data_IF_635537263306
#
_entry.id   IF_635537263306
#
_cell.length_a   1.000
_cell.length_b   1.000
_cell.length_c   1.000
_cell.angle_alpha   90.00
_cell.angle_beta   90.00
_cell.angle_gamma   90.00
#
_symmetry.space_group_name_H-M   'P 1'
#
loop_
_entity.id
_entity.type
_entity.pdbx_description
1 polymer ?
#
# COMPACT_ATOMS: atom_id res chain seq x y z
N UNK A 1 -7.65 -18.14 -21.96
CA UNK A 1 -7.09 -16.76 -22.01
C UNK A 1 -7.70 -16.10 -21.01
N UNK A 2 -7.06 -15.17 -20.40
CA UNK A 2 -7.32 -14.42 -19.33
C UNK A 2 -7.59 -13.23 -19.73
N UNK A 3 -9.49 -13.04 -19.17
CA UNK A 3 -9.74 -11.63 -19.87
C UNK A 3 -9.11 -10.61 -19.43
N UNK A 4 -9.21 -9.17 -20.03
CA UNK A 4 -8.74 -7.69 -19.77
C UNK A 4 -9.17 -7.72 -18.52
N UNK A 5 -10.16 -7.44 -18.53
CA UNK A 5 -11.30 -7.64 -16.62
C UNK A 5 -10.16 -8.21 -15.61
N UNK A 6 -10.01 -9.15 -16.03
CA UNK A 6 -9.28 -10.40 -15.12
C UNK A 6 -7.94 -9.92 -14.62
N UNK A 7 -7.55 -9.43 -16.18
CA UNK A 7 -5.81 -9.06 -15.96
C UNK A 7 -5.83 -8.10 -15.22
N UNK A 8 -6.35 -6.97 -14.98
CA UNK A 8 -6.40 -5.64 -15.18
C UNK A 8 -6.74 -5.30 -13.54
N UNK A 9 -8.33 -6.28 -13.03
CA UNK A 9 -8.00 -6.39 -11.27
C UNK A 9 -7.27 -7.16 -10.29
N UNK A 10 -6.67 -8.21 -10.97
CA UNK A 10 -5.55 -9.18 -10.17
C UNK A 10 -4.43 -8.02 -10.17
N UNK A 11 -3.67 -7.36 -10.75
CA UNK A 11 -2.61 -6.25 -10.96
C UNK A 11 -2.96 -5.18 -9.96
N UNK A 12 -3.97 -4.82 -9.75
CA UNK A 12 -4.78 -3.56 -9.09
C UNK A 12 -4.20 -2.23 -10.07
N UNK A 13 -4.64 -2.62 -10.95
CA UNK A 13 -4.78 -1.13 -11.94
C UNK A 13 -5.95 -0.84 -12.42
N UNK A 14 -7.06 -1.27 -11.57
CA UNK A 14 -8.31 -0.97 -12.43
C UNK A 14 -8.72 0.32 -11.91
N UNK A 15 -8.19 1.13 -10.96
CA UNK A 15 -8.46 2.39 -10.21
C UNK A 15 -7.28 2.60 -9.74
N UNK A 16 -6.39 2.78 -10.22
CA UNK A 16 -5.27 3.97 -9.30
C UNK A 16 -4.92 5.51 -10.08
N UNK A 17 -4.95 6.17 -9.24
CA UNK A 17 -4.71 7.75 -9.77
C UNK A 17 -3.57 8.44 -8.99
N UNK A 18 -2.88 9.30 -9.35
CA UNK A 18 -1.43 10.24 -9.42
C UNK A 18 -1.89 11.34 -9.81
N UNK A 19 -1.84 12.48 -8.87
CA UNK A 19 -1.31 13.89 -9.55
C UNK A 19 0.10 14.23 -9.56
N UNK A 20 0.51 14.79 -11.20
CA UNK A 20 1.67 15.16 -11.27
C UNK A 20 1.56 16.48 -11.86
N UNK A 21 2.94 17.06 -11.49
CA UNK A 21 3.07 18.84 -11.61
C UNK A 21 3.62 18.60 -13.65
N UNK A 22 3.55 20.03 -13.94
CA UNK A 22 4.78 20.08 -15.09
C UNK A 22 4.50 21.49 -15.11
N UNK A 23 5.46 21.86 -14.42
CA UNK A 23 5.43 23.25 -14.50
C UNK A 23 4.79 24.37 -13.38
N UNK A 24 3.58 24.98 -14.23
CA UNK A 24 2.46 25.76 -12.86
C UNK A 24 1.23 24.74 -13.54
N UNK A 25 1.18 23.50 -14.08
CA UNK A 25 -0.28 22.86 -14.52
C UNK A 25 -0.42 21.59 -13.52
N UNK A 26 -1.40 21.43 -13.11
CA UNK A 26 -1.34 19.96 -12.80
C UNK A 26 -2.40 19.19 -13.53
N UNK A 27 -1.85 17.60 -13.13
CA UNK A 27 -2.43 16.92 -14.45
C UNK A 27 -2.93 15.83 -13.38
N UNK A 28 -4.16 15.03 -13.24
CA UNK A 28 -5.04 13.86 -12.70
C UNK A 28 -4.56 12.77 -13.54
N UNK A 29 -3.60 11.89 -13.51
CA UNK A 29 -3.47 10.59 -14.13
C UNK A 29 -4.21 9.67 -13.50
N UNK A 30 -5.27 8.89 -14.05
CA UNK A 30 -5.59 7.83 -13.82
C UNK A 30 -6.08 6.79 -14.81
N UNK A 31 -6.45 5.16 -13.94
CA UNK A 31 -6.64 3.92 -14.94
C UNK A 31 -8.07 3.56 -14.41
N UNK A 32 -8.53 2.96 -15.65
CA UNK A 32 -9.72 2.64 -15.31
C UNK A 32 -10.33 0.99 -16.10
N UNK A 33 -11.23 0.24 -15.71
CA UNK A 33 -11.30 -0.27 -16.90
C UNK A 33 -12.71 0.36 -17.83
N UNK A 34 -12.63 0.20 -18.67
CA UNK A 34 -13.96 0.44 -19.85
C UNK A 34 -15.60 0.26 -19.24
N UNK A 35 -16.58 0.87 -19.86
CA UNK A 35 -18.19 0.73 -19.55
C UNK A 35 -18.20 -0.70 -19.75
N UNK A 36 -18.19 -1.74 -20.23
CA UNK A 36 -18.00 -3.03 -20.70
C UNK A 36 -16.81 -3.91 -20.28
N UNK A 37 -15.88 -3.46 -19.43
CA UNK A 37 -15.01 -4.06 -18.95
C UNK A 37 -14.06 -4.67 -19.81
N UNK A 38 -14.43 -4.58 -20.73
CA UNK A 38 -13.36 -4.83 -22.22
C UNK A 38 -12.10 -4.58 -22.52
N UNK A 39 -12.01 -3.02 -22.02
CA UNK A 39 -10.62 -2.18 -22.55
C UNK A 39 -10.05 -1.55 -20.89
N UNK A 40 -9.16 -1.84 -20.76
CA UNK A 40 -7.96 -0.82 -20.00
C UNK A 40 -7.40 0.78 -20.47
N UNK A 41 -8.26 1.66 -20.12
CA UNK A 41 -8.33 2.99 -20.41
C UNK A 41 -7.63 3.71 -19.40
N UNK A 42 -6.46 4.22 -19.69
CA UNK A 42 -5.62 5.14 -19.10
C UNK A 42 -5.63 6.82 -19.68
N UNK A 43 -6.13 7.36 -19.20
CA UNK A 43 -6.21 8.79 -18.52
C UNK A 43 -5.69 9.83 -17.75
N UNK A 44 -5.37 11.14 -18.20
CA UNK A 44 -4.95 12.12 -17.94
C UNK A 44 -5.93 13.86 -18.22
N UNK A 45 -6.11 14.26 -16.97
CA UNK A 45 -7.07 15.44 -17.48
C UNK A 45 -6.54 16.44 -16.55
N UNK A 46 -6.58 17.88 -16.79
CA UNK A 46 -6.32 19.20 -15.82
C UNK A 46 -7.11 19.47 -14.91
N UNK A 47 -8.30 19.00 -15.11
CA UNK A 47 -9.52 19.56 -14.71
C UNK A 47 -10.16 20.17 -15.51
N UNK A 48 -10.53 20.34 -17.23
CA UNK A 48 -10.64 21.30 -17.93
C UNK A 48 -11.15 20.45 -19.30
N UNK A 49 -9.58 19.84 -19.84
CA UNK A 49 -9.94 18.87 -20.55
C UNK A 49 -8.77 17.25 -20.60
N UNK A 50 -9.53 16.70 -21.33
CA UNK A 50 -9.33 14.90 -21.20
C UNK A 50 -8.50 14.32 -22.28
N UNK A 51 -7.45 13.20 -21.82
CA UNK A 51 -6.84 12.78 -22.82
C UNK A 51 -6.85 11.60 -22.19
N UNK A 52 -7.34 10.42 -23.36
CA UNK A 52 -7.08 9.39 -23.09
C UNK A 52 -7.34 8.66 -24.44
N UNK A 53 -6.51 6.99 -23.64
CA UNK A 53 -6.11 5.75 -24.57
C UNK A 53 -6.68 4.76 -24.16
N UNK A 54 -7.11 3.76 -24.90
CA UNK A 54 -8.26 2.73 -24.73
C UNK A 54 -7.12 1.17 -25.43
N UNK A 55 -7.05 0.67 -24.51
CA UNK A 55 -6.39 -0.75 -24.41
C UNK A 55 -7.00 -2.18 -24.27
N UNK A 56 -7.23 -2.57 -25.14
CA UNK A 56 -8.21 -4.08 -25.57
C UNK A 56 -6.57 -5.12 -25.26
N UNK A 57 -7.08 -6.36 -25.01
CA UNK A 57 -6.02 -7.28 -25.11
C UNK A 57 -4.72 -7.20 -25.93
N UNK A 58 -4.94 -6.80 -27.56
CA UNK A 58 -4.01 -6.90 -27.98
C UNK A 58 -3.67 -5.91 -28.19
N UNK A 59 -3.84 -4.42 -27.72
CA UNK A 59 -3.16 -3.51 -27.53
C UNK A 59 -2.35 -3.62 -26.62
N UNK A 60 -2.95 -4.16 -25.42
CA UNK A 60 -1.85 -3.87 -23.84
C UNK A 60 -1.25 -4.91 -24.70
N UNK A 61 -1.17 -5.93 -25.09
CA UNK A 61 0.61 -6.77 -25.70
C UNK A 61 1.27 -6.22 -26.43
N UNK A 62 0.87 -5.16 -26.76
CA UNK A 62 1.46 -4.63 -28.48
C UNK A 62 2.19 -3.19 -27.35
N UNK A 63 1.74 -2.65 -26.74
CA UNK A 63 2.25 -1.64 -25.65
C UNK A 63 3.50 -2.24 -24.16
N UNK A 64 2.97 -3.54 -24.09
CA UNK A 64 4.21 -4.32 -23.51
C UNK A 64 5.35 -4.71 -24.37
N UNK A 65 4.83 -5.34 -25.42
CA UNK A 65 5.97 -5.35 -26.49
C UNK A 65 6.96 -4.61 -26.78
N UNK A 66 6.13 -3.45 -26.69
CA UNK A 66 7.05 -1.84 -27.23
C UNK A 66 8.03 -1.69 -25.99
N UNK A 67 7.87 -2.09 -24.67
CA UNK A 67 8.75 -1.69 -23.82
C UNK A 67 9.45 -2.80 -23.46
N UNK A 68 9.92 -3.94 -24.18
CA UNK A 68 10.21 -5.34 -23.69
C UNK A 68 10.09 -5.77 -22.70
N UNK A 69 8.72 -5.82 -22.15
CA UNK A 69 8.40 -6.67 -21.18
C UNK A 69 7.81 -8.03 -21.18
N UNK A 70 8.38 -8.27 -20.61
CA UNK A 70 8.52 -10.26 -20.74
C UNK A 70 6.58 -10.95 -20.49
N UNK A 71 6.29 -10.56 -20.05
CA UNK A 71 4.80 -10.80 -19.22
C UNK A 71 3.83 -9.58 -19.14
N UNK A 72 2.58 -9.88 -19.16
CA UNK A 72 1.59 -8.86 -18.79
C UNK A 72 1.45 -8.25 -17.68
N UNK A 73 1.29 -9.52 -16.48
CA UNK A 73 1.61 -8.59 -14.91
C UNK A 73 3.35 -7.95 -14.72
N UNK A 74 4.00 -8.12 -15.14
CA UNK A 74 5.33 -7.40 -15.04
C UNK A 74 5.25 -6.36 -15.23
N UNK A 75 4.41 -5.86 -16.33
CA UNK A 75 4.13 -4.89 -17.06
C UNK A 75 3.04 -3.72 -16.40
N UNK A 76 2.05 -4.57 -15.80
CA UNK A 76 0.72 -3.74 -15.55
C UNK A 76 1.79 -3.62 -13.64
N UNK A 77 2.23 -4.48 -13.18
CA UNK A 77 2.83 -4.45 -11.80
C UNK A 77 3.90 -3.26 -12.14
N UNK A 78 5.11 -2.92 -13.08
CA UNK A 78 5.72 -1.39 -12.91
C UNK A 78 4.85 -0.47 -13.47
N UNK A 79 3.47 -0.32 -14.10
CA UNK A 79 2.32 0.99 -13.70
C UNK A 79 2.34 0.86 -12.72
N UNK A 80 1.56 -0.09 -11.93
CA UNK A 80 1.28 0.08 -10.53
C UNK A 80 2.20 0.93 -9.93
N UNK A 81 3.70 0.44 -9.85
CA UNK A 81 4.41 0.69 -8.82
C UNK A 81 4.91 2.15 -9.27
N UNK A 82 5.55 2.82 -10.41
CA UNK A 82 5.24 4.00 -10.46
C UNK A 82 3.94 4.98 -10.22
N UNK A 83 2.62 4.42 -10.82
CA UNK A 83 1.65 5.41 -9.93
C UNK A 83 2.04 5.49 -8.11
N UNK A 84 1.64 4.71 -7.78
CA UNK A 84 2.47 4.25 -6.47
C UNK A 84 3.96 5.29 -6.00
N UNK A 85 5.01 5.19 -7.08
CA UNK A 85 5.78 6.17 -6.70
C UNK A 85 6.04 7.41 -6.72
N UNK A 86 4.86 7.89 -7.86
CA UNK A 86 4.76 8.92 -8.52
C UNK A 86 5.68 9.25 -9.65
N UNK A 87 6.45 8.44 -9.84
CA UNK A 87 7.08 8.18 -11.37
C UNK A 87 6.81 8.54 -12.23
N UNK A 88 5.84 9.40 -12.33
CA UNK A 88 5.12 10.05 -13.79
C UNK A 88 5.53 11.51 -14.39
N UNK A 89 5.31 11.36 -15.27
CA UNK A 89 5.53 12.87 -15.80
C UNK A 89 4.75 13.21 -17.48
N UNK A 90 4.18 14.34 -17.33
CA UNK A 90 3.04 14.29 -18.58
C UNK A 90 4.07 15.51 -19.60
N UNK A 91 3.92 15.03 -20.88
CA UNK A 91 4.31 16.09 -22.07
C UNK A 91 2.74 16.57 -23.02
N UNK A 92 2.73 17.71 -23.28
CA UNK A 92 1.48 17.84 -24.25
C UNK A 92 2.35 18.75 -25.50
N UNK A 93 1.90 17.97 -26.30
CA UNK A 93 2.11 18.71 -27.56
C UNK A 93 0.92 18.32 -28.81
N UNK A 94 0.12 20.05 -28.46
CA UNK A 94 -0.89 19.79 -29.66
C UNK A 94 -2.18 19.32 -29.08
N UNK A 95 -2.53 18.46 -29.96
CA UNK A 95 -3.86 17.77 -28.78
C UNK A 95 -3.45 15.94 -28.80
N UNK A 96 -2.10 16.26 -28.32
CA UNK A 96 -1.52 14.59 -27.83
C UNK A 96 -1.09 14.62 -26.56
N UNK A 97 -0.97 14.05 -25.92
CA UNK A 97 -0.37 14.61 -24.29
C UNK A 97 0.77 12.53 -24.43
N UNK A 98 1.60 12.93 -24.28
CA UNK A 98 2.30 11.47 -23.36
C UNK A 98 2.55 11.79 -22.26
N UNK A 99 2.04 10.78 -21.58
CA UNK A 99 2.14 9.88 -20.58
C UNK A 99 3.25 9.33 -20.46
N UNK A 100 4.14 9.28 -19.49
CA UNK A 100 5.55 8.61 -19.05
C UNK A 100 5.73 8.14 -17.61
N UNK A 101 5.44 6.85 -17.57
CA UNK A 101 5.38 5.91 -16.26
C UNK A 101 7.01 5.46 -16.15
N UNK A 102 7.60 5.53 -14.65
CA UNK A 102 8.17 4.66 -14.48
C UNK A 102 9.84 6.18 -14.62
N UNK A 103 10.59 5.31 -14.37
CA UNK A 103 12.12 6.19 -14.84
C UNK A 103 13.25 6.23 -15.63
N UNK A 104 13.65 6.29 -15.84
CA UNK A 104 15.08 6.41 -17.24
C UNK A 104 14.53 5.22 -17.85
N UNK A 105 15.68 3.88 -18.04
CA UNK A 105 15.88 3.21 -18.62
C UNK A 105 14.52 2.23 -18.77
N UNK A 106 13.66 2.46 -17.53
CA UNK A 106 12.58 1.27 -17.98
C UNK A 106 11.17 2.48 -17.59
N UNK A 107 11.67 3.68 -18.04
CA UNK A 107 10.00 4.48 -18.60
C UNK A 107 9.39 3.68 -19.78
N UNK A 108 7.92 4.17 -19.35
CA UNK A 108 6.99 3.29 -20.66
C UNK A 108 6.24 4.12 -21.11
N UNK A 109 6.01 4.93 -22.59
CA UNK A 109 5.34 5.90 -22.76
C UNK A 109 3.93 5.74 -23.53
N UNK A 110 2.67 6.22 -23.07
CA UNK A 110 1.25 6.05 -23.28
C UNK A 110 1.36 7.63 -23.94
N UNK A 111 0.78 7.44 -25.18
CA UNK A 111 0.25 8.05 -26.07
C UNK A 111 -1.22 8.33 -25.60
N UNK A 112 -1.59 9.73 -25.40
CA UNK A 112 -3.16 9.58 -25.30
C UNK A 112 -3.51 11.17 -26.19
N UNK A 113 -4.56 10.93 -26.44
CA UNK A 113 -5.69 11.88 -27.28
C UNK A 113 -6.29 12.91 -26.84
N UNK A 114 -6.44 14.14 -26.86
CA UNK A 114 -7.57 15.11 -26.72
C UNK A 114 -9.10 14.37 -26.85
N UNK A 115 -10.10 13.74 -26.11
CA UNK A 115 -11.22 13.30 -26.06
C UNK A 115 -11.79 14.89 -26.77
N UNK A 116 -13.30 14.55 -27.57
CA UNK A 116 -14.20 15.25 -28.20
C UNK A 116 -14.89 15.86 -27.18
N UNK A 117 -15.16 17.00 -27.90
CA UNK A 117 -16.18 17.92 -26.77
C UNK A 117 -17.04 17.57 -26.34
N UNK A 118 -18.35 16.90 -27.38
CA UNK A 118 -19.14 16.10 -26.45
C UNK A 118 -19.01 14.76 -25.46
N UNK A 119 -17.83 14.36 -25.50
CA UNK A 119 -17.51 13.78 -24.17
C UNK A 119 -16.98 13.96 -23.30
N UNK A 120 -15.88 14.56 -23.33
CA UNK A 120 -15.25 15.64 -22.50
C UNK A 120 -15.74 15.77 -20.92
N UNK A 121 -17.17 16.24 -21.24
CA UNK A 121 -17.88 16.35 -19.63
C UNK A 121 -18.30 15.21 -19.12
N UNK A 122 -18.74 13.94 -20.41
CA UNK A 122 -18.99 13.04 -19.35
C UNK A 122 -17.36 12.04 -18.26
N UNK A 123 -16.38 12.13 -19.21
CA UNK A 123 -15.26 11.82 -19.08
C UNK A 123 -15.01 12.82 -17.40
N UNK A 124 -15.02 14.05 -17.02
CA UNK A 124 -15.10 14.60 -15.93
C UNK A 124 -16.11 14.34 -15.09
N UNK A 125 -17.10 14.18 -15.22
CA UNK A 125 -18.07 13.67 -14.37
C UNK A 125 -17.68 12.27 -13.61
N UNK A 126 -17.15 11.37 -14.87
CA UNK A 126 -16.89 9.73 -14.37
C UNK A 126 -15.73 10.00 -12.97
N UNK A 127 -14.69 10.66 -13.85
CA UNK A 127 -13.29 10.65 -12.95
C UNK A 127 -14.01 11.39 -11.11
N UNK A 128 -14.91 12.65 -11.41
CA UNK A 128 -15.06 13.08 -10.48
C UNK A 128 -16.01 12.24 -8.98
N UNK A 129 -16.43 11.38 -9.69
CA UNK A 129 -17.56 10.47 -9.11
C UNK A 129 -16.45 9.23 -8.59
N UNK A 130 -15.60 8.77 -9.23
CA UNK A 130 -14.84 7.68 -9.17
C UNK A 130 -14.25 7.71 -7.47
N UNK A 131 -13.45 9.20 -7.97
CA UNK A 131 -12.58 9.54 -6.72
C UNK A 131 -13.27 9.88 -5.43
N UNK A 132 -14.55 10.18 -5.51
CA UNK A 132 -15.75 10.11 -4.37
C UNK A 132 -15.61 9.39 -4.38
N UNK A 133 -16.40 8.30 -4.70
CA UNK A 133 -16.53 6.66 -4.29
C UNK A 133 -15.40 5.91 -3.46
N UNK A 134 -14.31 5.97 -4.22
CA UNK A 134 -13.16 5.72 -3.62
C UNK A 134 -12.70 6.14 -2.37
N UNK A 135 -12.82 7.49 -2.00
CA UNK A 135 -12.44 8.47 -0.97
C UNK A 135 -13.81 7.49 0.38
N UNK A 136 -15.05 7.92 0.01
CA UNK A 136 -15.57 7.45 0.82
C UNK A 136 -15.53 5.82 1.44
N UNK A 137 -14.96 4.79 0.28
CA UNK A 137 -14.43 3.43 0.66
C UNK A 137 -13.09 3.63 1.46
N UNK A 138 -12.15 4.42 1.22
CA UNK A 138 -11.09 4.69 1.97
C UNK A 138 -11.46 5.29 3.67
N UNK A 139 -12.15 6.27 3.94
CA UNK A 139 -13.40 6.58 4.93
C UNK A 139 -13.45 5.67 5.85
N UNK A 140 -14.36 4.67 5.04
CA UNK A 140 -14.61 3.76 5.50
C UNK A 140 -13.72 2.50 5.94
N UNK A 141 -12.73 2.14 5.33
CA UNK A 141 -11.26 1.54 5.74
C UNK A 141 -10.44 1.52 6.79
N UNK A 142 -10.46 3.42 6.88
CA UNK A 142 -9.90 3.47 8.02
C UNK A 142 -10.11 3.74 9.55
N UNK A 143 -11.61 3.86 9.66
CA UNK A 143 -12.39 3.89 10.31
C UNK A 143 -12.43 1.91 11.13
N UNK A 144 -12.79 1.26 10.05
CA UNK A 144 -12.76 0.23 10.07
C UNK A 144 -11.03 -0.66 11.01
N UNK A 145 -10.20 0.82 10.56
CA UNK A 145 -8.60 0.05 10.85
C UNK A 145 -8.71 0.57 12.23
N UNK A 146 -8.94 1.84 12.48
CA UNK A 146 -9.12 2.66 13.85
C UNK A 146 -9.67 2.04 15.15
N UNK A 147 -11.08 1.43 14.80
CA UNK A 147 -11.39 0.71 15.71
C UNK A 147 -10.81 -0.95 16.16
N UNK A 148 -10.75 -1.42 15.16
CA UNK A 148 -9.38 -2.48 15.31
C UNK A 148 -8.57 -2.08 16.32
N UNK A 149 -7.62 -1.17 16.12
CA UNK A 149 -6.01 -0.38 16.87
C UNK A 149 -6.92 -0.45 17.95
N UNK A 150 -8.04 0.02 18.08
CA UNK A 150 -8.56 0.84 19.52
C UNK A 150 -9.14 -0.51 20.42
N UNK A 151 -9.40 -1.64 19.74
CA UNK A 151 -10.12 -2.76 21.08
C UNK A 151 -8.39 -3.41 20.80
N UNK A 152 -7.33 -3.90 19.89
CA UNK A 152 -6.31 -4.00 20.48
C UNK A 152 -5.41 -3.78 21.48
N UNK A 153 -5.60 -2.38 21.71
CA UNK A 153 -5.13 -1.60 22.64
C UNK A 153 -5.71 -1.78 24.05
N UNK A 154 -7.43 -1.37 24.25
CA UNK A 154 -8.20 -1.79 25.06
C UNK A 154 -7.78 -3.57 25.77
N UNK A 155 -7.26 -4.35 25.04
CA UNK A 155 -6.84 -5.64 25.04
C UNK A 155 -5.72 -5.35 26.30
N UNK A 156 -4.67 -4.43 25.45
CA UNK A 156 -3.45 -4.87 25.99
C UNK A 156 -3.23 -3.56 27.81
N UNK A 157 -4.44 -2.99 27.52
CA UNK A 157 -4.59 -2.33 28.85
C UNK A 157 -5.51 -2.53 30.07
N UNK A 158 -5.79 -3.77 29.48
CA UNK A 158 -7.25 -4.71 30.28
C UNK A 158 -6.43 -5.95 30.86
N UNK A 159 -5.18 -6.27 30.29
CA UNK A 159 -4.11 -7.67 30.25
C UNK A 159 -3.50 -7.08 31.86
N UNK A 160 -4.33 -7.28 33.06
CA UNK A 160 -3.29 -7.18 33.75
C UNK A 160 -3.38 -8.97 34.37
N UNK A 161 -2.00 -9.49 33.69
CA UNK A 161 -2.13 -10.86 33.81
C UNK A 161 -0.54 -11.28 33.08
N UNK A 162 0.24 -11.77 33.39
CA UNK A 162 1.08 -12.62 33.19
C UNK A 162 0.86 -14.29 33.60
N UNK A 163 -0.38 -14.50 32.80
CA UNK A 163 -0.72 -16.05 33.02
C UNK A 163 -1.69 -16.70 31.54
N UNK A 164 -1.21 -16.20 30.37
CA UNK A 164 -1.69 -16.80 29.68
C UNK A 164 -0.35 -17.63 28.90
N UNK A 165 0.37 -18.20 29.95
CA UNK A 165 1.58 -18.85 29.17
C UNK A 165 1.73 -20.20 29.94
N UNK A 166 1.62 -20.36 31.49
CA UNK A 166 1.66 -21.52 32.00
C UNK A 166 0.18 -22.47 32.15
N UNK A 167 -0.26 -22.64 31.30
CA UNK A 167 -1.35 -24.08 31.01
C UNK A 167 -0.91 -25.26 30.24
N UNK A 168 0.55 -25.21 29.54
CA UNK A 168 0.97 -26.54 28.98
C UNK A 168 1.85 -27.39 29.48
N UNK A 169 1.04 -27.91 30.52
CA UNK A 169 2.11 -28.68 31.71
C UNK A 169 1.58 -29.63 32.04
N UNK A 170 0.88 -31.00 31.20
CA UNK A 170 0.80 -32.40 31.47
C UNK A 170 1.86 -32.75 32.72
N UNK A 171 1.81 -32.99 33.50
CA UNK A 171 2.45 -34.54 33.93
C UNK A 171 1.86 -34.10 35.32
N UNK A 172 1.16 -35.31 35.70
CA UNK A 172 0.52 -36.38 37.19
C UNK A 172 1.89 -37.31 37.20
N UNK A 173 2.61 -36.78 38.20
CA UNK A 173 2.97 -37.78 39.43
C UNK A 173 4.46 -37.08 40.74
N UNK A 174 3.57 -37.29 42.03
CA UNK A 174 5.00 -37.91 42.21
C UNK A 174 5.50 -37.06 43.86
N UNK A 175 4.92 -36.83 45.03
CA UNK A 175 5.34 -36.87 45.98
C UNK A 175 5.58 -35.67 46.68
N UNK A 176 5.09 -35.20 47.72
CA UNK A 176 5.58 -34.12 49.18
C UNK A 176 6.59 -33.25 49.29
N UNK A 177 6.98 -32.49 49.09
CA UNK A 177 7.63 -31.70 50.28
C UNK A 177 7.35 -30.39 50.35
N UNK A 178 7.06 -29.81 51.59
CA UNK A 178 6.44 -28.94 51.87
C UNK A 178 7.66 -27.55 52.07
N UNK A 179 7.16 -26.63 51.15
CA UNK A 179 8.33 -25.63 50.82
C UNK A 179 8.59 -24.81 52.31
N UNK A 180 9.83 -24.66 52.43
CA UNK A 180 10.04 -23.47 53.63
C UNK A 180 10.00 -21.92 53.31
N UNK A 181 9.70 -20.93 53.64
CA UNK A 181 9.33 -19.76 53.33
C UNK A 181 11.12 -19.04 52.79
N UNK A 182 11.07 -18.49 51.77
CA UNK A 182 13.10 -17.98 51.28
C UNK A 182 12.54 -16.85 52.16
N UNK A 183 14.27 -16.10 52.44
CA UNK A 183 14.33 -15.03 53.02
C UNK A 183 14.67 -13.87 51.74
N UNK A 184 13.66 -12.79 51.90
CA UNK A 184 13.74 -12.24 50.56
C UNK A 184 15.19 -11.33 50.25
N UNK A 185 15.76 -11.68 48.76
CA UNK A 185 17.29 -10.86 48.67
C UNK A 185 18.00 -11.49 47.18
N UNK A 186 17.50 -13.08 46.73
CA UNK A 186 17.98 -14.02 45.99
C UNK A 186 17.50 -13.72 44.38
N UNK A 187 18.02 -13.10 44.22
CA UNK A 187 17.83 -12.32 42.69
C UNK A 187 17.63 -13.75 41.58
N UNK A 188 17.02 -13.87 40.66
CA UNK A 188 16.23 -15.01 39.71
C UNK A 188 17.38 -14.76 38.28
N UNK A 189 17.65 -13.67 38.28
CA UNK A 189 18.25 -13.49 36.71
C UNK A 189 19.89 -13.99 37.19
N UNK A 190 20.75 -13.85 38.10
CA UNK A 190 21.70 -14.35 38.05
C UNK A 190 22.29 -14.50 39.81
N UNK A 191 21.77 -16.52 39.64
CA UNK A 191 22.21 -16.80 40.77
C UNK A 191 24.05 -16.80 41.33
N UNK A 192 24.70 -16.60 40.95
CA UNK A 192 26.08 -16.41 41.15
C UNK A 192 26.82 -14.89 41.40
N UNK A 193 25.48 -13.66 41.85
CA UNK A 193 25.96 -13.01 42.03
C UNK A 193 26.07 -12.63 43.55
N UNK A 194 27.19 -12.77 44.40
CA UNK A 194 27.94 -12.54 45.80
C UNK A 194 28.10 -11.22 45.82
N UNK A 195 27.43 -10.27 46.61
CA UNK A 195 27.81 -8.66 46.77
C UNK A 195 29.07 -8.53 47.26
N UNK A 196 29.98 -7.98 46.41
CA UNK A 196 30.93 -7.24 47.07
C UNK A 196 30.44 -6.93 48.32
N UNK A 197 31.79 -7.02 49.45
CA UNK A 197 31.68 -5.79 50.48
C UNK A 197 31.79 -4.74 50.21
N UNK A 198 31.10 -3.88 50.61
CA UNK A 198 31.52 -2.09 50.31
C UNK A 198 33.11 -1.92 51.07
N UNK A 199 34.15 -1.23 50.69
CA UNK A 199 35.39 -0.83 51.19
C UNK A 199 34.86 0.11 52.22
N UNK A 200 35.46 -0.49 53.22
CA UNK A 200 35.74 0.54 54.67
C UNK A 200 36.69 1.65 54.38
N UNK A 201 36.34 3.20 54.51
CA UNK A 201 36.94 4.13 54.15
C UNK A 201 38.42 4.21 55.07
N UNK A 202 39.04 4.95 54.55
CA UNK A 202 40.63 5.33 55.37
C UNK A 202 40.50 6.52 55.95
N UNK A 203 41.06 6.44 57.46
CA UNK A 203 41.07 7.82 58.03
C UNK A 203 41.78 8.57 57.65
N UNK A 204 42.42 9.72 57.73
CA UNK A 204 43.47 10.56 58.00
C UNK A 204 43.57 11.10 59.15
N UNK A 205 44.55 11.53 59.28
CA UNK A 205 44.84 12.23 60.67
C UNK A 205 45.53 13.69 59.88
#
# INVERSE_FOLDING_TARGET
>A
MSDIKSIVKNNNVESIHRVVENGRQKFLCFTRLGEADDVWVVVVTDGADVWKNEFDEEGLDAQRDLVNVSTTDAFLTRVKNAFTSGELSVALVGTKLTLTVGKSTSAMDFDLFETKAAERKKELQNVLFCLADENSVLETKLSAANQSLEKLRAQKTSGGGVSALMDLGTKKAGAQAKAKPRKAGMSVVNPASRKRKAATGVVFD
#
